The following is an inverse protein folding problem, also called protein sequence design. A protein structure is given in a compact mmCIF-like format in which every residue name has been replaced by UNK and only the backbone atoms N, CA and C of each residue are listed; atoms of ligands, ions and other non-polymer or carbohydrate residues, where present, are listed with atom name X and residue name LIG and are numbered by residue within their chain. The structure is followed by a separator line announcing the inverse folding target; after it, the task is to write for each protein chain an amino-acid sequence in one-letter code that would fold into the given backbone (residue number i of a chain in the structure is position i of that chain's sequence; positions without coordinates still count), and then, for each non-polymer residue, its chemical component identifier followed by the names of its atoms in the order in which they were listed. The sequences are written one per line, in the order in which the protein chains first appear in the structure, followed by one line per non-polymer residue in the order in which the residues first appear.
data_IF_192474978595
#
_entry.id   IF_192474978595
#
_cell.length_a   1.000
_cell.length_b   1.000
_cell.length_c   1.000
_cell.angle_alpha   90.00
_cell.angle_beta   90.00
_cell.angle_gamma   90.00
#
_symmetry.space_group_name_H-M   'P 1'
#
loop_
_entity.id
_entity.type
_entity.pdbx_description
1 polymer ?
#
# COMPACT_ATOMS: atom_id res chain seq x y z
N UNK A 1 -11.39 17.31 -5.97
CA UNK A 1 -10.58 16.93 -6.88
C UNK A 1 -10.19 17.71 -7.81
N UNK A 2 -8.83 17.98 -7.92
CA UNK A 2 -8.55 18.80 -9.23
C UNK A 2 -7.67 18.38 -10.36
N UNK A 3 -7.52 18.94 -11.45
CA UNK A 3 -7.31 18.67 -12.44
C UNK A 3 -5.44 18.92 -12.33
N UNK A 4 -4.43 17.24 -12.81
CA UNK A 4 -3.35 17.62 -12.26
C UNK A 4 -2.72 18.85 -13.00
N UNK A 5 -2.01 19.65 -11.99
CA UNK A 5 -1.20 20.54 -12.58
C UNK A 5 -0.30 20.76 -14.03
N UNK A 6 0.15 19.67 -14.25
CA UNK A 6 0.86 19.52 -15.20
C UNK A 6 2.06 20.28 -15.56
N UNK A 7 1.65 20.83 -16.64
CA UNK A 7 2.48 22.11 -16.81
C UNK A 7 3.09 22.90 -15.61
N UNK A 8 2.76 22.91 -14.54
CA UNK A 8 3.36 23.26 -13.42
C UNK A 8 4.88 23.17 -12.76
N UNK A 9 4.76 21.63 -13.23
CA UNK A 9 6.43 20.98 -13.15
C UNK A 9 7.27 21.39 -13.73
N UNK A 10 8.31 22.08 -12.49
CA UNK A 10 9.78 22.22 -13.03
C UNK A 10 10.23 21.16 -13.87
N UNK A 11 11.27 21.65 -13.90
CA UNK A 11 12.42 20.69 -14.23
C UNK A 11 13.60 19.52 -13.28
N UNK A 12 13.39 20.30 -12.25
CA UNK A 12 13.63 20.12 -10.84
C UNK A 12 13.08 18.88 -10.85
N UNK A 13 11.40 19.05 -10.77
CA UNK A 13 10.66 17.89 -10.30
C UNK A 13 10.51 16.63 -11.31
N UNK A 14 10.71 16.79 -12.58
CA UNK A 14 10.83 16.09 -13.70
C UNK A 14 12.31 14.94 -12.98
N UNK A 15 13.41 16.03 -12.60
CA UNK A 15 14.80 15.56 -12.40
C UNK A 15 14.55 14.41 -11.03
N UNK A 16 13.34 15.00 -10.09
CA UNK A 16 13.81 13.97 -8.66
C UNK A 16 13.00 12.93 -9.10
N UNK A 17 11.60 13.13 -10.10
CA UNK A 17 11.07 11.40 -10.63
C UNK A 17 11.60 10.69 -11.00
N UNK A 18 12.48 11.28 -11.94
CA UNK A 18 13.86 10.52 -13.01
C UNK A 18 14.81 9.27 -11.87
N UNK A 19 15.39 10.62 -10.84
CA UNK A 19 15.89 9.52 -9.79
C UNK A 19 15.55 9.09 -9.35
N UNK A 20 14.44 8.67 -8.53
CA UNK A 20 13.29 8.18 -7.52
C UNK A 20 12.87 6.71 -8.60
N UNK A 21 12.71 6.96 -9.83
CA UNK A 21 12.01 5.88 -10.74
C UNK A 21 13.52 5.05 -10.95
N UNK A 22 14.63 5.75 -11.34
CA UNK A 22 15.93 4.97 -12.35
C UNK A 22 16.02 3.71 -10.70
N UNK A 23 16.23 4.41 -9.52
CA UNK A 23 16.73 3.96 -8.32
C UNK A 23 15.77 2.99 -7.74
N UNK A 24 14.71 2.91 -8.08
CA UNK A 24 13.48 2.04 -7.72
C UNK A 24 13.36 0.83 -8.91
N UNK A 25 13.64 1.13 -9.88
CA UNK A 25 14.23 0.16 -10.76
C UNK A 25 15.26 -0.77 -10.35
N UNK A 26 16.23 -0.17 -10.23
CA UNK A 26 16.97 -1.19 -9.90
C UNK A 26 16.78 -2.04 -8.50
N UNK A 27 16.52 -0.89 -7.45
CA UNK A 27 16.11 -1.73 -6.40
C UNK A 27 15.33 -2.89 -6.21
N UNK A 28 14.34 -2.79 -6.79
CA UNK A 28 12.77 -3.67 -7.07
C UNK A 28 13.37 -5.20 -7.76
N UNK A 29 14.18 -5.07 -8.22
CA UNK A 29 14.62 -6.60 -9.31
C UNK A 29 14.60 -7.56 -8.35
N UNK A 30 13.92 -8.56 -8.34
CA UNK A 30 14.07 -9.51 -7.47
C UNK A 30 13.07 -9.55 -5.97
N UNK A 31 12.87 -8.34 -6.18
CA UNK A 31 12.40 -7.79 -4.51
C UNK A 31 10.69 -7.70 -5.21
N UNK A 32 10.43 -7.15 -5.92
CA UNK A 32 9.01 -6.54 -6.04
C UNK A 32 7.99 -8.24 -6.69
N UNK A 33 7.02 -8.25 -6.48
CA UNK A 33 6.31 -9.49 -7.37
C UNK A 33 6.06 -8.80 -8.52
N UNK A 34 6.02 -9.90 -9.25
CA UNK A 34 5.80 -10.16 -10.79
C UNK A 34 5.21 -9.07 -11.49
N UNK A 35 3.73 -9.51 -10.99
CA UNK A 35 2.55 -8.97 -10.97
C UNK A 35 2.73 -7.18 -11.03
N UNK A 36 3.31 -6.38 -9.64
CA UNK A 36 3.75 -4.96 -9.92
C UNK A 36 4.56 -4.64 -11.22
N UNK A 37 5.92 -5.60 -11.06
CA UNK A 37 6.84 -5.18 -12.18
C UNK A 37 5.91 -5.51 -13.70
N UNK A 38 5.61 -6.36 -14.25
CA UNK A 38 4.38 -6.54 -15.65
C UNK A 38 3.66 -5.39 -15.45
N UNK A 39 2.61 -5.10 -14.53
CA UNK A 39 2.07 -3.98 -14.65
C UNK A 39 2.73 -2.69 -14.52
N UNK A 40 3.70 -2.04 -13.98
CA UNK A 40 4.19 -0.72 -14.09
C UNK A 40 5.54 -0.81 -15.57
N UNK A 41 6.05 -1.75 -15.80
CA UNK A 41 6.09 -2.08 -17.83
C UNK A 41 5.04 -1.91 -18.61
N UNK A 42 3.65 -2.54 -18.27
CA UNK A 42 2.73 -2.11 -19.29
C UNK A 42 2.14 -0.83 -19.10
N UNK A 43 2.60 -0.11 -18.11
CA UNK A 43 2.04 1.10 -18.35
C UNK A 43 2.56 2.25 -18.23
N UNK A 44 4.03 2.13 -19.45
CA UNK A 44 4.57 2.98 -19.95
C UNK A 44 5.23 3.92 -19.09
N UNK A 45 5.59 4.15 -17.76
CA UNK A 45 5.73 5.45 -16.96
C UNK A 45 7.04 4.95 -17.34
N UNK A 46 8.06 6.23 -17.23
CA UNK A 46 9.24 6.53 -17.58
C UNK A 46 10.14 7.47 -16.77
N UNK A 47 11.60 7.34 -16.72
CA UNK A 47 12.53 8.12 -15.67
C UNK A 47 12.91 9.55 -16.64
N UNK A 48 11.93 10.12 -17.80
CA UNK A 48 11.58 11.04 -18.66
C UNK A 48 11.26 12.19 -18.27
N UNK A 49 10.10 12.19 -17.92
CA UNK A 49 8.71 13.21 -17.12
C UNK A 49 7.83 12.64 -16.07
N UNK A 50 7.40 13.26 -15.14
CA UNK A 50 6.24 13.09 -14.69
C UNK A 50 5.02 12.42 -15.23
N UNK A 51 4.56 11.25 -15.34
CA UNK A 51 3.25 10.97 -16.16
C UNK A 51 2.44 11.99 -16.24
N UNK A 52 1.26 12.11 -17.29
CA UNK A 52 0.40 12.58 -17.19
C UNK A 52 -0.49 11.49 -16.73
N UNK A 53 -1.81 12.47 -15.58
CA UNK A 53 -2.92 11.34 -15.42
C UNK A 53 -3.88 10.62 -16.32
N UNK A 54 -4.10 11.72 -17.35
CA UNK A 54 -5.10 11.64 -18.69
C UNK A 54 -4.10 10.55 -19.30
N UNK A 55 -3.05 10.18 -19.68
CA UNK A 55 -2.58 9.03 -20.12
C UNK A 55 -2.68 7.94 -19.63
N UNK A 56 -2.49 8.09 -18.48
CA UNK A 56 -2.51 6.66 -17.40
C UNK A 56 -4.07 6.23 -17.36
N UNK A 57 -4.50 7.32 -17.03
CA UNK A 57 -6.05 6.92 -17.21
C UNK A 57 -6.83 6.34 -17.80
N UNK A 58 -6.16 6.31 -19.93
CA UNK A 58 -6.67 5.96 -20.73
C UNK A 58 -6.44 4.13 -20.87
N UNK A 59 -5.19 3.81 -20.07
CA UNK A 59 -4.77 2.94 -20.00
C UNK A 59 -5.44 1.57 -19.08
N UNK A 60 -5.48 2.51 -17.59
CA UNK A 60 -6.31 2.07 -16.45
C UNK A 60 -7.92 2.08 -16.54
N UNK A 61 -8.65 2.68 -17.82
CA UNK A 61 -9.98 2.89 -17.80
C UNK A 61 -10.17 1.53 -18.73
N UNK A 62 -9.23 1.31 -19.57
CA UNK A 62 -9.04 0.17 -20.95
C UNK A 62 -8.81 -0.89 -20.16
N UNK A 63 -7.67 -1.21 -18.56
CA UNK A 63 -7.82 -2.72 -18.37
C UNK A 63 -8.93 -2.99 -17.31
N UNK A 64 -9.02 -1.98 -16.32
CA UNK A 64 -9.81 -2.50 -15.08
C UNK A 64 -10.79 -1.27 -14.96
N UNK A 65 -11.24 -0.37 -15.98
CA UNK A 65 -12.40 0.71 -15.44
C UNK A 65 -11.89 1.49 -14.17
N UNK A 66 -10.56 1.36 -13.54
CA UNK A 66 -10.21 2.62 -12.93
C UNK A 66 -9.76 3.93 -13.33
N UNK A 67 -9.70 4.76 -12.66
CA UNK A 67 -9.00 6.21 -12.98
C UNK A 67 -8.12 6.62 -11.43
N UNK A 68 -7.50 7.98 -12.10
CA UNK A 68 -6.81 8.44 -11.04
C UNK A 68 -7.40 9.76 -11.02
N UNK A 69 -7.24 10.31 -9.93
CA UNK A 69 -8.43 11.80 -9.61
C UNK A 69 -6.67 12.84 -8.95
N UNK A 70 -6.66 13.70 -9.07
CA UNK A 70 -5.56 14.65 -8.27
C UNK A 70 -6.00 15.17 -7.24
N UNK A 71 -5.34 14.79 -6.33
CA UNK A 71 -5.19 15.75 -4.79
C UNK A 71 -4.33 16.35 -4.19
N UNK A 72 -4.67 17.26 -3.49
CA UNK A 72 -3.58 18.06 -2.85
C UNK A 72 -2.76 17.51 -2.13
N UNK A 73 -3.35 15.75 -1.40
CA UNK A 73 -2.80 15.63 -0.22
C UNK A 73 -3.32 14.66 0.52
N UNK A 74 -3.52 14.32 1.38
CA UNK A 74 -4.82 13.61 2.44
C UNK A 74 -5.80 13.70 2.59
N UNK A 75 -6.82 12.55 2.45
CA UNK A 75 -8.03 12.96 2.03
C UNK A 75 -9.18 12.37 3.73
N UNK A 76 -10.27 12.99 3.69
CA UNK A 76 -11.30 12.68 4.95
C UNK A 76 -11.39 11.30 4.69
N UNK A 77 -11.65 10.16 5.65
CA UNK A 77 -11.89 8.93 5.19
C UNK A 77 -13.16 8.36 4.09
N UNK A 78 -13.73 8.95 4.78
CA UNK A 78 -15.44 9.02 3.93
C UNK A 78 -15.19 9.11 2.07
N UNK A 79 -14.16 9.98 2.15
CA UNK A 79 -13.83 10.72 0.38
C UNK A 79 -12.89 9.56 0.10
N UNK A 80 -12.27 9.16 0.51
CA UNK A 80 -11.10 8.25 0.01
C UNK A 80 -11.69 7.01 -0.33
N UNK A 81 -12.58 6.31 0.56
CA UNK A 81 -13.28 5.24 0.53
C UNK A 81 -14.35 5.29 -0.59
N UNK A 82 -14.89 6.31 -0.55
CA UNK A 82 -16.28 6.87 -1.57
C UNK A 82 -15.29 6.89 -3.07
N UNK A 83 -13.79 7.18 -3.28
CA UNK A 83 -13.10 6.92 -4.69
C UNK A 83 -13.09 5.56 -4.88
N UNK A 84 -12.38 5.25 -3.72
CA UNK A 84 -11.64 3.41 -3.98
C UNK A 84 -13.09 2.62 -4.45
N UNK A 85 -14.31 2.41 -3.59
CA UNK A 85 -15.76 1.93 -4.15
C UNK A 85 -16.26 2.27 -5.39
N UNK A 86 -15.85 3.68 -6.22
CA UNK A 86 -16.36 3.64 -7.47
C UNK A 86 -15.28 3.80 -8.50
N UNK A 87 -14.12 3.00 -7.98
CA UNK A 87 -12.95 2.72 -9.00
C UNK A 87 -11.65 4.37 -9.34
N UNK A 88 -11.90 4.66 -8.33
CA UNK A 88 -10.64 5.98 -8.56
C UNK A 88 -10.16 6.46 -7.85
N UNK A 89 -8.69 6.25 -8.00
CA UNK A 89 -7.45 6.23 -7.17
C UNK A 89 -6.90 7.81 -7.07
N UNK A 90 -7.12 8.13 -5.60
CA UNK A 90 -6.56 9.08 -5.33
C UNK A 90 -5.31 9.53 -5.41
N UNK A 91 -4.69 10.45 -5.92
CA UNK A 91 -2.77 10.52 -6.46
C UNK A 91 -2.87 11.83 -6.08
N UNK A 92 -1.91 11.80 -4.64
CA UNK A 92 -0.84 13.19 -4.87
C UNK A 92 -0.37 13.55 -5.51
N UNK A 93 -0.95 15.14 -6.18
CA UNK A 93 -0.60 15.66 -7.39
C UNK A 93 1.11 16.21 -7.10
N UNK A 94 1.84 16.54 -6.22
CA UNK A 94 2.76 17.10 -5.87
C UNK A 94 4.30 16.44 -5.33
N UNK A 95 5.54 16.55 -5.73
CA UNK A 95 6.49 15.33 -5.84
C UNK A 95 7.20 16.26 -4.77
N UNK A 96 7.99 15.03 -3.74
CA UNK A 96 8.58 15.39 -3.02
C UNK A 96 10.29 16.75 -3.42
N UNK A 97 10.76 17.28 -2.63
CA UNK A 97 12.32 17.91 -2.95
C UNK A 97 13.45 17.42 -3.05
N UNK A 98 14.57 17.54 -3.58
CA UNK A 98 15.40 16.73 -3.86
C UNK A 98 16.31 16.56 -2.47
N UNK A 99 16.14 17.15 -1.86
CA UNK A 99 16.53 17.34 -0.13
C UNK A 99 15.90 16.11 0.85
N UNK A 100 14.47 15.69 0.08
CA UNK A 100 13.81 14.50 0.54
C UNK A 100 13.65 13.74 -0.28
N UNK A 101 14.67 13.27 -1.10
CA UNK A 101 14.49 12.21 -1.69
C UNK A 101 14.74 11.08 -0.55
N UNK A 102 15.73 10.58 -0.10
CA UNK A 102 15.48 8.99 1.01
C UNK A 102 14.12 8.95 2.06
N UNK A 103 13.69 10.11 2.28
CA UNK A 103 12.30 9.78 3.34
C UNK A 103 11.67 11.42 2.75
N UNK A 104 10.14 10.88 3.18
CA UNK A 104 9.48 11.76 3.34
C UNK A 104 8.10 10.74 4.21
N UNK A 105 7.57 11.53 5.20
CA UNK A 105 6.50 11.51 6.28
C UNK A 105 5.15 11.20 5.17
N UNK A 106 4.78 12.08 4.40
CA UNK A 106 3.53 12.40 3.51
C UNK A 106 3.69 11.68 2.59
N UNK A 107 2.21 11.39 1.74
CA UNK A 107 2.34 10.39 0.52
C UNK A 107 2.61 11.91 -0.47
N UNK A 108 3.15 11.63 -1.20
CA UNK A 108 3.72 12.83 -2.51
C UNK A 108 3.51 11.48 -3.72
N UNK A 109 3.25 12.20 -4.69
CA UNK A 109 2.84 11.81 -6.54
C UNK A 109 3.86 10.38 -7.12
N UNK A 110 5.22 10.78 -6.26
CA UNK A 110 5.54 9.11 -6.52
C UNK A 110 4.88 7.67 -5.74
N UNK A 111 5.33 8.00 -4.44
CA UNK A 111 4.82 6.94 -2.95
C UNK A 111 3.32 6.76 -4.01
N UNK A 112 2.33 7.78 -4.24
CA UNK A 112 1.12 7.51 -4.97
C UNK A 112 0.91 6.40 -6.01
N UNK A 113 2.00 7.61 -7.04
CA UNK A 113 1.52 6.95 -8.70
C UNK A 113 2.50 5.95 -8.95
N UNK A 114 3.68 5.63 -8.49
CA UNK A 114 4.75 4.44 -8.76
C UNK A 114 4.27 3.33 -7.98
N UNK A 115 3.80 3.64 -6.18
CA UNK A 115 3.80 2.63 -5.52
C UNK A 115 2.08 1.68 -5.80
N UNK A 116 1.28 2.77 -6.42
CA UNK A 116 -0.12 1.84 -5.84
C UNK A 116 -0.16 1.57 -7.01
N UNK A 117 -0.12 2.49 -8.00
CA UNK A 117 -0.95 2.34 -9.19
C UNK A 117 -0.30 1.23 -10.21
N UNK A 118 0.28 0.71 -10.24
CA UNK A 118 1.01 -0.36 -11.22
C UNK A 118 0.23 -2.07 -10.57
N UNK A 119 -0.81 -1.75 -9.55
CA UNK A 119 -1.66 -3.39 -9.47
C UNK A 119 -2.63 -3.09 -9.50
N UNK A 120 -3.42 -1.79 -9.75
CA UNK A 120 -4.69 -1.10 -10.23
C UNK A 120 -4.98 -1.91 -11.50
N UNK A 121 -3.39 -2.50 -12.40
CA UNK A 121 -3.68 -2.84 -13.69
C UNK A 121 -3.97 -4.54 -13.36
N UNK A 122 -3.66 -5.27 -12.18
CA UNK A 122 -4.03 -6.38 -11.91
C UNK A 122 -5.34 -6.34 -11.67
N UNK A 123 -6.66 -7.46 -12.37
CA UNK A 123 -8.14 -7.10 -12.53
C UNK A 123 -8.20 -7.59 -10.49
N UNK A 124 -7.77 -8.62 -10.10
CA UNK A 124 -8.68 -9.26 -8.63
C UNK A 124 -7.83 -8.63 -7.84
N UNK A 125 -6.65 -7.53 -7.87
CA UNK A 125 -6.21 -6.64 -6.99
C UNK A 125 -6.90 -5.46 -7.28
N UNK A 126 -7.59 -4.85 -8.03
CA UNK A 126 -8.13 -3.95 -8.73
C UNK A 126 -9.59 -3.97 -7.97
N UNK A 127 -10.18 -5.08 -8.52
CA UNK A 127 -11.18 -5.67 -7.63
C UNK A 127 -11.72 -5.85 -6.02
N UNK A 128 -10.18 -6.44 -5.26
CA UNK A 128 -10.28 -5.82 -4.11
C UNK A 128 -10.15 -4.38 -3.89
N UNK A 129 -9.31 -3.67 -4.13
CA UNK A 129 -9.25 -2.07 -3.91
C UNK A 129 -10.68 -1.64 -3.65
N UNK A 130 -11.26 -2.08 -4.98
CA UNK A 130 -12.62 -1.23 -4.83
C UNK A 130 -13.52 -2.53 -3.90
N UNK A 131 -13.60 -3.38 -3.72
CA UNK A 131 -14.87 -4.17 -2.50
C UNK A 131 -14.04 -3.22 -1.21
N UNK A 132 -12.68 -3.05 -0.80
CA UNK A 132 -12.45 -2.80 0.40
C UNK A 132 -13.08 -1.07 0.86
N UNK A 133 -12.94 -0.50 -0.89
CA UNK A 133 -13.83 1.14 -0.81
C UNK A 133 -15.28 1.18 -0.28
N UNK A 134 -15.72 0.06 -0.69
CA UNK A 134 -16.91 -0.20 -0.44
C UNK A 134 -17.57 -0.46 1.00
N UNK A 135 -16.39 -1.37 1.43
CA UNK A 135 -16.33 -1.74 2.95
C UNK A 135 -16.16 -0.38 3.83
N UNK A 136 -15.39 0.29 3.65
CA UNK A 136 -15.27 1.55 4.04
C UNK A 136 -16.01 2.43 4.00
N UNK A 137 -17.21 2.52 3.26
CA UNK A 137 -18.16 3.28 3.06
C UNK A 137 -18.90 2.59 4.11
N UNK A 138 -19.49 1.54 3.97
CA UNK A 138 -20.08 0.96 5.27
C UNK A 138 -19.65 0.93 6.54
N UNK A 139 -18.49 0.77 6.93
CA UNK A 139 -18.15 0.93 8.00
C UNK A 139 -17.95 2.55 8.95
N UNK A 140 -18.22 2.82 7.99
CA UNK A 140 -18.12 4.44 8.52
C UNK A 140 -19.68 4.70 8.86
N UNK A 141 -20.60 4.51 8.77
CA UNK A 141 -22.15 3.90 9.16
C UNK A 141 -22.38 3.16 10.39
N UNK A 142 -21.31 2.45 10.97
CA UNK A 142 -21.68 1.43 11.71
C UNK A 142 -20.79 2.35 13.07
N UNK A 143 -19.26 2.21 13.52
CA UNK A 143 -19.00 3.24 14.11
C UNK A 143 -17.31 3.61 14.01
N UNK A 144 -16.73 4.51 14.83
CA UNK A 144 -15.28 4.45 14.76
C UNK A 144 -14.61 3.21 14.73
N UNK A 145 -14.46 2.58 15.65
CA UNK A 145 -13.86 1.59 15.79
C UNK A 145 -13.36 0.64 14.80
N UNK A 146 -14.88 0.65 13.66
CA UNK A 146 -14.81 -0.41 12.23
C UNK A 146 -13.82 0.53 10.96
N UNK A 147 -13.56 1.35 11.65
CA UNK A 147 -12.89 2.16 10.45
C UNK A 147 -11.41 1.89 10.93
N UNK A 148 -10.81 1.78 12.61
CA UNK A 148 -9.75 1.82 12.57
C UNK A 148 -9.11 0.24 12.32
N UNK A 149 -10.03 -0.90 12.40
CA UNK A 149 -9.77 -2.20 11.89
C UNK A 149 -9.46 -2.61 10.49
N UNK A 150 -10.21 -1.36 9.23
CA UNK A 150 -10.20 -1.53 8.08
C UNK A 150 -8.73 -0.77 7.93
N UNK A 151 -8.38 0.34 8.56
CA UNK A 151 -7.46 0.65 8.12
C UNK A 151 -5.83 0.42 8.89
N UNK A 152 -5.96 -0.48 9.50
CA UNK A 152 -5.15 -2.00 9.67
C UNK A 152 -4.62 -2.72 8.78
N UNK A 153 -6.15 -3.07 8.16
CA UNK A 153 -5.92 -4.07 6.91
C UNK A 153 -5.36 -3.46 5.72
N UNK A 154 -5.75 -2.28 5.54
CA UNK A 154 -5.13 -1.61 4.18
C UNK A 154 -3.47 -1.18 4.86
N UNK A 155 -3.25 -0.85 5.55
CA UNK A 155 -1.39 -0.91 6.22
C UNK A 155 -0.82 -2.08 6.12
N UNK A 156 -1.48 -3.06 6.44
CA UNK A 156 -0.85 -4.00 6.17
C UNK A 156 -1.01 -4.87 5.15
N UNK A 157 -1.85 -4.57 3.84
CA UNK A 157 -2.09 -4.98 2.88
C UNK A 157 -1.38 -4.57 1.54
N UNK A 158 -2.25 -3.13 1.47
CA UNK A 158 -1.85 -2.17 0.04
C UNK A 158 -0.59 -1.61 0.67
N UNK A 159 -0.06 -0.91 1.73
CA UNK A 159 0.67 -0.45 2.20
C UNK A 159 2.14 -1.27 2.54
N UNK A 160 2.12 -2.23 2.80
CA UNK A 160 2.99 -2.98 3.39
C UNK A 160 3.08 -4.46 3.47
N UNK A 161 2.11 -4.79 2.56
CA UNK A 161 2.00 -5.86 2.17
C UNK A 161 3.43 -7.01 1.40
N UNK A 162 3.84 -8.00 2.10
CA UNK A 162 4.24 -9.52 1.36
C UNK A 162 3.66 -10.40 0.60
N UNK A 163 4.08 -10.55 -0.92
CA UNK A 163 3.58 -11.79 -1.34
C UNK A 163 4.63 -13.10 -1.37
N UNK A 164 3.85 -14.56 -1.76
CA UNK A 164 4.65 -15.25 -1.31
C UNK A 164 4.72 -15.77 -2.89
N UNK A 165 6.14 -16.04 -3.54
CA UNK A 165 6.67 -16.50 -5.00
C UNK A 165 6.98 -17.79 -5.00
N UNK A 166 7.26 -18.25 -5.87
CA UNK A 166 8.25 -19.99 -6.11
C UNK A 166 9.56 -19.63 -5.21
N UNK A 167 9.70 -18.65 -6.02
CA UNK A 167 11.20 -18.61 -5.53
C UNK A 167 11.79 -18.03 -4.27
N UNK A 168 10.45 -17.55 -3.56
CA UNK A 168 10.76 -16.25 -2.35
C UNK A 168 9.54 -15.47 -1.90
N UNK A 169 9.51 -14.83 -1.17
CA UNK A 169 8.93 -13.50 -0.88
C UNK A 169 9.11 -12.49 -1.67
N UNK A 170 8.40 -11.57 -1.76
CA UNK A 170 8.08 -10.56 -2.85
C UNK A 170 7.43 -9.37 -2.18
N UNK A 171 7.53 -7.81 -2.94
CA UNK A 171 7.06 -7.22 -2.34
C UNK A 171 5.40 -6.99 -2.56
N UNK A 172 4.25 -6.27 -2.56
CA UNK A 172 3.08 -5.72 -3.01
C UNK A 172 2.86 -4.25 -2.39
N UNK A 173 3.11 -4.50 -1.46
CA UNK A 173 2.84 -3.12 -0.59
C UNK A 173 3.97 -1.61 -1.18
N UNK A 174 3.00 -0.75 -1.53
CA UNK A 174 2.90 0.49 -2.27
C UNK A 174 4.05 1.77 -1.27
N UNK A 175 3.88 1.12 0.07
CA UNK A 175 5.01 2.08 0.91
C UNK A 175 5.92 1.66 1.09
N UNK A 176 6.68 -0.13 0.57
CA UNK A 176 7.63 -0.36 0.64
C UNK A 176 8.44 -0.23 -1.32
N UNK A 177 7.36 -0.84 -2.02
CA UNK A 177 8.35 -0.40 -3.20
C UNK A 177 8.28 0.98 -3.56
N UNK A 178 7.73 1.82 -2.99
CA UNK A 178 8.14 3.31 -3.15
C UNK A 178 9.72 3.49 -2.14
N UNK A 179 9.54 3.26 -1.18
CA UNK A 179 10.99 3.01 -0.40
C UNK A 179 11.80 2.03 -0.67
N UNK A 180 12.85 2.88 -1.08
CA UNK A 180 14.54 1.84 -1.17
C UNK A 180 14.76 1.24 -0.07
N UNK A 181 14.64 2.11 1.29
CA UNK A 181 15.42 1.06 2.31
C UNK A 181 14.16 0.36 3.67
N UNK A 182 13.04 0.69 2.94
CA UNK A 182 12.31 -0.47 3.45
C UNK A 182 12.08 -1.95 2.10
N UNK A 183 12.36 -1.20 1.14
CA UNK A 183 12.37 -2.76 0.21
C UNK A 183 13.47 -3.63 0.41
N UNK A 184 14.64 -3.12 1.25
CA UNK A 184 15.61 -3.93 1.15
C UNK A 184 15.19 -4.23 2.71
N UNK A 185 15.03 -3.91 4.07
CA UNK A 185 14.96 -4.19 5.21
C UNK A 185 13.81 -5.26 5.14
N UNK A 186 12.47 -5.11 4.77
CA UNK A 186 11.82 -6.10 4.53
C UNK A 186 11.75 -7.34 4.45
N UNK A 187 12.73 -7.95 2.97
CA UNK A 187 13.22 -9.39 2.96
C UNK A 187 14.52 -9.50 3.46
N UNK A 188 15.06 -8.71 3.45
CA UNK A 188 16.80 -9.32 3.90
C UNK A 188 17.10 -9.07 5.59
N UNK A 189 16.33 -8.00 6.02
CA UNK A 189 16.83 -7.75 7.25
C UNK A 189 16.52 -9.04 8.31
N UNK A 190 16.91 -9.38 9.66
CA UNK A 190 16.40 -10.57 10.80
C UNK A 190 15.62 -10.06 11.69
N UNK A 191 15.70 -8.43 11.90
CA UNK A 191 14.48 -7.46 12.62
C UNK A 191 13.28 -7.94 12.51
N UNK A 192 12.35 -7.81 11.74
CA UNK A 192 11.17 -7.87 11.61
C UNK A 192 10.73 -9.17 11.49
N UNK A 193 9.36 -9.44 12.04
CA UNK A 193 8.53 -10.39 11.73
C UNK A 193 7.76 -10.62 10.86
N UNK A 194 7.72 -12.09 9.65
CA UNK A 194 7.09 -11.99 8.58
C UNK A 194 6.17 -13.27 8.84
N UNK A 195 4.69 -12.67 8.93
CA UNK A 195 3.68 -13.76 9.16
C UNK A 195 2.51 -13.98 8.13
N UNK A 196 2.43 -14.73 8.14
CA UNK A 196 1.13 -15.53 6.99
C UNK A 196 -0.14 -14.50 7.42
N UNK A 197 -0.61 -14.00 5.91
CA UNK A 197 -2.10 -13.35 6.23
C UNK A 197 -2.74 -14.05 7.27
N UNK A 198 -4.17 -12.92 8.26
CA UNK A 198 -4.79 -13.53 8.85
C UNK A 198 -5.81 -12.09 9.53
N UNK A 199 -7.24 -12.56 9.07
CA UNK A 199 -7.95 -10.95 8.49
C UNK A 199 -7.90 -10.43 10.08
N UNK A 200 -8.22 -11.33 10.73
CA UNK A 200 -9.45 -11.28 12.42
C UNK A 200 -7.74 -10.33 12.91
N UNK A 201 -6.40 -11.18 12.81
CA UNK A 201 -4.63 -10.45 13.56
C UNK A 201 -4.65 -9.47 12.90
N UNK A 202 -4.58 -9.28 11.41
CA UNK A 202 -4.62 -8.02 10.93
C UNK A 202 -5.04 -6.74 11.65
N UNK A 203 -6.66 -6.72 11.18
CA UNK A 203 -7.43 -5.82 11.75
C UNK A 203 -7.09 -5.51 13.51
N UNK A 204 -6.86 -6.37 13.76
CA UNK A 204 -6.27 -6.00 15.32
C UNK A 204 -4.90 -5.73 16.00
N UNK A 205 -3.75 -5.63 14.63
CA UNK A 205 -2.59 -5.68 14.45
C UNK A 205 -2.45 -3.99 14.66
N UNK A 206 -1.72 -3.36 15.83
CA UNK A 206 -0.99 -1.95 15.87
C UNK A 206 -0.09 -1.89 15.11
N UNK A 207 -0.22 -0.89 14.41
CA UNK A 207 1.43 -0.43 13.09
C UNK A 207 2.08 1.24 13.98
N UNK A 208 2.78 1.66 13.14
CA UNK A 208 3.81 2.75 13.15
C UNK A 208 4.02 2.89 11.85
N UNK A 209 3.86 4.08 11.93
CA UNK A 209 4.08 4.98 10.85
C UNK A 209 5.71 6.00 10.08
N UNK A 210 6.12 5.91 11.17
CA UNK A 210 7.84 6.59 11.30
C UNK A 210 9.11 5.86 11.61
N UNK A 211 8.54 4.45 11.34
CA UNK A 211 9.51 3.65 11.45
C UNK A 211 9.62 2.29 10.69
N UNK A 212 10.35 1.34 10.14
CA UNK A 212 10.38 0.19 9.72
C UNK A 212 9.64 -0.59 10.29
N UNK A 213 8.70 -1.17 9.18
CA UNK A 213 7.37 -1.99 10.05
C UNK A 213 8.38 -3.38 10.97
N UNK A 214 7.64 -3.73 11.91
CA UNK A 214 7.86 -4.75 13.06
C UNK A 214 7.39 -6.00 12.65
N UNK A 215 6.31 -6.19 11.99
CA UNK A 215 5.49 -7.05 11.37
C UNK A 215 5.37 -7.02 9.78
N UNK A 216 5.80 -7.56 9.16
CA UNK A 216 4.94 -7.95 7.79
C UNK A 216 3.83 -9.07 7.77
N UNK A 217 2.73 -8.78 6.84
CA UNK A 217 1.69 -9.64 6.32
C UNK A 217 2.01 -10.22 4.92
N UNK A 218 2.05 -11.71 5.03
CA UNK A 218 2.31 -12.26 3.82
C UNK A 218 1.07 -13.05 3.36
N UNK A 219 0.73 -12.77 2.10
CA UNK A 219 -0.36 -13.39 1.02
C UNK A 219 0.42 -14.34 0.32
N UNK A 220 -0.66 -15.60 0.03
CA UNK A 220 0.11 -16.58 -0.38
C UNK A 220 -0.50 -15.98 -2.65
N UNK A 221 -1.93 -15.33 -2.32
CA UNK A 221 -1.93 -14.78 -3.93
C UNK A 221 -3.04 -13.43 -3.46
N UNK A 222 -3.47 -12.60 -4.69
CA UNK A 222 -4.46 -11.51 -5.00
C UNK A 222 -5.16 -12.16 -4.43
N UNK A 223 -5.92 -13.31 -4.73
CA UNK A 223 -7.35 -13.90 -4.83
C UNK A 223 -7.46 -14.76 -3.15
N UNK A 224 -6.40 -14.49 -2.58
CA UNK A 224 -6.48 -14.76 -1.31
C UNK A 224 -6.97 -13.26 -0.36
N UNK A 225 -6.45 -12.27 -0.92
CA UNK A 225 -7.64 -10.83 -0.63
C UNK A 225 -8.66 -10.38 -0.67
N UNK A 226 -8.83 -11.17 -2.32
CA UNK A 226 -10.11 -10.55 -2.92
C UNK A 226 -10.92 -11.77 -1.66
N UNK A 227 -10.81 -12.81 -1.44
CA UNK A 227 -11.90 -13.90 -0.49
C UNK A 227 -11.86 -13.34 0.29
N UNK A 228 -10.79 -12.46 1.25
CA UNK A 228 -10.96 -12.10 2.81
C UNK A 228 -11.62 -10.98 2.45
N UNK A 229 -12.49 -10.15 1.39
CA UNK A 229 -13.63 -9.33 1.44
C UNK A 229 -14.73 -9.82 0.88
N UNK A 230 -15.00 -11.09 0.94
CA UNK A 230 -16.13 -11.23 0.42
C UNK A 230 -17.55 -11.61 1.62
N UNK A 231 -16.69 -11.84 3.00
CA UNK A 231 -17.76 -12.10 3.91
C UNK A 231 -18.05 -10.95 4.30
N UNK A 232 -19.14 -10.42 4.86
CA UNK A 232 -20.02 -9.52 5.68
C UNK A 232 -19.02 -9.06 6.66
N UNK A 233 -18.17 -7.67 6.85
CA UNK A 233 -17.49 -7.77 8.46
C UNK A 233 -18.07 -7.04 9.21
N UNK A 234 -18.87 -6.77 9.19
CA UNK A 234 -20.56 -6.46 10.34
C UNK A 234 -19.99 -7.39 11.60
N UNK A 235 -20.28 -8.61 11.51
CA UNK A 235 -20.25 -9.54 12.73
C UNK A 235 -18.84 -9.60 12.95
N UNK A 236 -17.72 -9.12 12.20
CA UNK A 236 -16.39 -9.28 12.35
C UNK A 236 -15.87 -8.18 13.54
N UNK A 237 -16.39 -7.17 12.96
CA UNK A 237 -16.12 -5.86 14.12
C UNK A 237 -17.03 -6.07 15.34
N UNK A 238 -17.96 -6.57 15.63
CA UNK A 238 -18.84 -7.12 16.62
C UNK A 238 -17.61 -8.17 17.01
N UNK A 239 -16.68 -9.15 16.91
CA UNK A 239 -16.04 -9.52 18.03
C UNK A 239 -14.79 -8.77 18.23
N UNK A 240 -14.54 -8.27 17.24
CA UNK A 240 -13.04 -7.88 17.43
C UNK A 240 -13.15 -6.65 18.40
N UNK A 241 -14.45 -5.83 18.35
CA UNK A 241 -14.45 -4.73 19.48
C UNK A 241 -14.45 -5.37 21.48
N UNK A 242 -14.51 -6.41 21.16
CA UNK A 242 -14.36 -7.54 22.58
C UNK A 242 -12.79 -8.10 22.95
N UNK A 243 -12.02 -7.56 22.11
CA UNK A 243 -10.46 -8.14 22.03
C UNK A 243 -9.34 -7.13 22.03
N UNK A 244 -9.14 -7.15 22.77
CA UNK A 244 -7.63 -6.37 22.87
C UNK A 244 -7.04 -6.29 21.57
N UNK A 245 -6.38 -5.09 21.35
CA UNK A 245 -5.16 -4.96 20.24
C UNK A 245 -4.36 -5.67 20.26
N UNK A 246 -3.06 -5.91 19.50
CA UNK A 246 -2.15 -6.48 19.46
C UNK A 246 -0.90 -5.68 18.93
N UNK A 247 0.16 -5.56 20.00
CA UNK A 247 1.45 -4.57 19.56
C UNK A 247 1.88 -5.51 18.17
N UNK A 248 2.36 -4.14 17.64
CA UNK A 248 3.12 -4.39 15.78
C UNK A 248 4.30 -5.80 16.08
N UNK A 249 5.09 -5.72 16.89
CA UNK A 249 5.80 -6.52 17.08
C UNK A 249 5.53 -8.04 17.68
N UNK A 250 4.19 -8.22 18.04
CA UNK A 250 3.77 -9.57 18.83
C UNK A 250 3.59 -10.73 17.62
N UNK A 251 4.14 -12.09 18.00
CA UNK A 251 3.60 -13.24 17.54
C UNK A 251 3.31 -13.84 18.23
N UNK A 252 1.62 -14.31 17.50
CA UNK A 252 1.08 -15.26 18.33
C UNK A 252 1.17 -16.80 18.47
N UNK A 253 0.52 -17.46 18.94
CA UNK A 253 1.08 -19.32 19.16
C UNK A 253 -0.15 -19.38 17.59
N UNK A 254 -0.98 -18.65 16.81
CA UNK A 254 -1.92 -18.99 16.06
C UNK A 254 -1.15 -18.53 14.65
N UNK A 255 -0.06 -17.72 14.97
CA UNK A 255 0.66 -17.48 13.83
C UNK A 255 1.51 -18.20 12.62
N UNK A 256 0.87 -17.78 11.53
CA UNK A 256 2.06 -18.62 10.28
C UNK A 256 3.03 -17.96 10.47
N UNK A 257 4.08 -18.64 10.82
CA UNK A 257 5.18 -17.79 10.67
C UNK A 257 6.44 -18.20 10.25
N UNK A 258 6.73 -17.04 8.71
CA UNK A 258 8.06 -17.55 7.87
C UNK A 258 9.44 -17.02 8.55
N UNK A 259 9.21 -16.18 9.62
CA UNK A 259 10.34 -15.40 10.05
C UNK A 259 9.93 -14.75 11.30
N UNK A 260 10.73 -15.16 12.93
CA UNK A 260 10.71 -14.42 13.77
C UNK A 260 11.71 -13.76 13.78
N UNK A 261 10.93 -12.12 14.40
CA UNK A 261 11.98 -11.70 14.13
C UNK A 261 13.04 -11.31 15.29
N UNK A 262 14.22 -10.84 15.75
CA UNK A 262 15.12 -10.35 16.55
C UNK A 262 14.73 -9.10 17.12
N UNK A 263 13.83 -8.20 16.89
CA UNK A 263 13.02 -7.21 17.00
C UNK A 263 14.40 -6.15 17.10
N UNK A 264 15.42 -6.43 16.91
CA UNK A 264 16.57 -4.98 16.99
C UNK A 264 16.40 -4.05 15.98
N UNK A 265 16.25 -2.96 17.47
CA UNK A 265 15.83 -1.19 16.57
C UNK A 265 14.82 -1.14 17.08
N UNK A 266 13.73 -2.12 16.93
CA UNK A 266 11.99 -2.05 17.45
C UNK A 266 12.43 -0.77 18.61
N UNK A 267 11.26 0.46 18.46
CA UNK A 267 10.57 1.40 19.47
C UNK A 267 9.82 0.53 20.45
N UNK A 268 9.22 0.45 21.54
CA UNK A 268 8.93 -0.22 22.52
C UNK A 268 7.32 0.85 22.32
N UNK A 269 7.24 1.96 22.09
CA UNK A 269 5.95 2.89 22.33
C UNK A 269 5.88 3.12 21.12
N UNK A 270 4.37 4.29 20.84
CA UNK A 270 4.14 4.94 19.65
C UNK A 270 3.08 3.93 18.54
N UNK A 271 3.59 2.66 18.54
CA UNK A 271 2.11 1.60 18.05
C UNK A 271 1.25 2.06 17.96
N UNK A 272 -0.09 2.55 17.24
CA UNK A 272 -1.60 2.93 17.02
C UNK A 272 -2.46 1.83 16.23
#
# INVERSE_FOLDING_TARGET
MIEQPWASYSGQDHAVWAQLFERQQQVLVGRASDEFLTAQRAMHMSPQQIPKFEDLNRVLRAHTGWELIGVEGLLPELTFFDHLANRRFPVTWWIRKPEQIDYLAEPDLFHDLFGHVPLLMNPVFADYMEAYGRGGVKAHGINPEALVHLTRLYWYTVEFGLIKQADGLRIYGSGIVSSKSESIHCLESAAPNRIGFDLERIMRTRYRIDTYQKTYFVIDSFEQLMRATEPDFTPIYDRLATQDSIPAGDVLATDTVFHRGSGEGWLTDGDV
#
